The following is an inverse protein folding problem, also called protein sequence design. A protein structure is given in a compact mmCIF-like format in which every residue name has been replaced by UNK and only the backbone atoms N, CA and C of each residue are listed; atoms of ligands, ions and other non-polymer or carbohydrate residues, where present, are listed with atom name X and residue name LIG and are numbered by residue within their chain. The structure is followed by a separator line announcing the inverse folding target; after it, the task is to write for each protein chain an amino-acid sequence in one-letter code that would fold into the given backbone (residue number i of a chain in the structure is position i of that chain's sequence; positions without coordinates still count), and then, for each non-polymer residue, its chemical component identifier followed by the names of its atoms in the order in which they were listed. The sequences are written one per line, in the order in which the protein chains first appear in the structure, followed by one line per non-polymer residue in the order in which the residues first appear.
data_IF_945326907151
#
_entry.id   IF_945326907151
#
_cell.length_a   1.000
_cell.length_b   1.000
_cell.length_c   1.000
_cell.angle_alpha   90.00
_cell.angle_beta   90.00
_cell.angle_gamma   90.00
#
_symmetry.space_group_name_H-M   'P 1'
#
loop_
_entity.id
_entity.type
_entity.pdbx_description
1 polymer ?
#
# COMPACT_ATOMS: atom_id res chain seq x y z
N UNK A 1 -23.06 49.71 -12.65
CA UNK A 1 -22.52 49.29 -11.67
C UNK A 1 -22.03 47.67 -11.52
N UNK A 2 -21.17 47.43 -12.09
CA UNK A 2 -19.74 46.38 -12.16
C UNK A 2 -20.30 45.04 -11.36
N UNK A 3 -20.27 43.59 -12.06
CA UNK A 3 -20.42 42.65 -11.29
C UNK A 3 -19.70 41.63 -12.15
N UNK A 4 -18.64 41.74 -11.39
CA UNK A 4 -17.21 41.05 -11.81
C UNK A 4 -17.43 39.60 -11.77
N UNK A 5 -17.45 38.54 -13.29
CA UNK A 5 -17.48 37.97 -13.44
C UNK A 5 -15.99 36.96 -13.92
N UNK A 6 -15.14 37.00 -12.80
CA UNK A 6 -13.54 36.18 -12.74
C UNK A 6 -13.32 35.49 -12.00
N UNK A 7 -13.53 33.40 -11.59
CA UNK A 7 -12.78 32.98 -10.69
C UNK A 7 -12.77 32.03 -11.87
N UNK A 8 -13.64 31.73 -12.64
CA UNK A 8 -13.26 30.45 -13.93
C UNK A 8 -12.05 30.21 -14.42
N UNK A 9 -11.47 31.28 -15.30
CA UNK A 9 -10.95 31.82 -16.16
C UNK A 9 -9.21 30.86 -15.87
N UNK A 10 -8.92 31.56 -14.20
CA UNK A 10 -7.60 31.41 -13.78
C UNK A 10 -7.95 29.66 -13.29
N UNK A 11 -8.26 28.97 -12.59
CA UNK A 11 -8.20 27.81 -11.99
C UNK A 11 -8.35 26.74 -13.35
N UNK A 12 -9.06 27.10 -14.38
CA UNK A 12 -9.01 26.22 -16.20
C UNK A 12 -7.02 26.04 -16.18
N UNK A 13 -6.88 27.40 -15.96
CA UNK A 13 -5.62 27.52 -16.94
C UNK A 13 -4.52 27.11 -15.88
N UNK A 14 -4.80 26.87 -14.33
CA UNK A 14 -3.93 26.21 -13.37
C UNK A 14 -3.79 24.88 -13.89
N UNK A 15 -5.01 23.94 -13.82
CA UNK A 15 -5.16 22.68 -14.36
C UNK A 15 -4.50 22.21 -15.81
N UNK A 16 -4.68 22.88 -16.68
CA UNK A 16 -4.33 23.31 -17.75
C UNK A 16 -2.48 23.00 -17.83
N UNK A 17 -1.67 23.98 -17.01
CA UNK A 17 -0.66 23.72 -16.68
C UNK A 17 -0.10 22.53 -16.04
N UNK A 18 -0.86 22.09 -15.02
CA UNK A 18 -1.01 21.04 -14.27
C UNK A 18 -0.69 19.83 -14.89
N UNK A 19 -1.54 19.25 -15.99
CA UNK A 19 -2.05 18.35 -16.90
C UNK A 19 -0.87 18.24 -17.36
N UNK A 20 -0.39 19.44 -18.41
CA UNK A 20 1.17 19.43 -19.12
C UNK A 20 2.34 19.03 -18.87
N UNK A 21 2.55 19.35 -17.18
CA UNK A 21 3.50 19.17 -16.30
C UNK A 21 3.53 17.45 -16.33
N UNK A 22 2.55 17.23 -15.76
CA UNK A 22 2.01 15.72 -14.93
C UNK A 22 2.22 14.73 -16.48
N UNK A 23 1.33 14.86 -17.38
CA UNK A 23 1.41 13.80 -18.49
C UNK A 23 0.65 12.59 -17.74
N UNK A 24 0.52 11.71 -18.34
CA UNK A 24 -0.22 10.35 -18.03
C UNK A 24 0.39 9.68 -17.24
N UNK A 25 0.57 9.62 -15.82
CA UNK A 25 1.55 9.01 -14.72
C UNK A 25 1.77 6.98 -14.96
N UNK A 26 0.86 6.46 -15.82
CA UNK A 26 0.96 4.68 -16.00
C UNK A 26 1.31 4.63 -17.21
N UNK A 27 2.26 3.33 -17.47
CA UNK A 27 2.02 3.44 -19.02
C UNK A 27 1.98 2.19 -19.32
N UNK A 28 1.58 2.18 -20.85
CA UNK A 28 1.02 0.38 -21.01
C UNK A 28 1.17 -0.69 -20.56
N UNK A 29 2.42 -0.85 -20.56
CA UNK A 29 3.25 -2.20 -19.66
C UNK A 29 2.63 -2.09 -18.21
N UNK A 30 1.68 -0.95 -17.69
CA UNK A 30 1.04 -1.33 -16.33
C UNK A 30 2.28 -1.25 -14.97
N UNK A 31 3.21 -0.20 -15.89
CA UNK A 31 4.29 0.21 -14.54
C UNK A 31 4.31 2.04 -14.47
N UNK A 32 4.77 2.39 -13.55
CA UNK A 32 4.79 3.71 -13.23
C UNK A 32 6.07 4.53 -14.44
N UNK A 33 5.49 5.37 -14.91
CA UNK A 33 6.66 6.17 -15.81
C UNK A 33 7.49 6.73 -14.75
N UNK A 34 8.56 7.08 -14.87
CA UNK A 34 9.74 7.49 -14.24
C UNK A 34 9.62 9.12 -13.17
N UNK A 35 8.61 9.61 -14.17
CA UNK A 35 8.02 10.93 -13.03
C UNK A 35 6.73 9.92 -12.30
N UNK A 36 6.35 9.40 -12.39
CA UNK A 36 5.56 8.64 -11.15
C UNK A 36 6.24 7.70 -10.46
N UNK A 37 7.08 6.72 -10.57
CA UNK A 37 8.92 6.40 -9.74
C UNK A 37 9.07 7.75 -8.80
N UNK A 38 9.50 8.92 -9.28
CA UNK A 38 10.17 9.66 -8.64
C UNK A 38 9.36 10.66 -7.84
N UNK A 39 8.00 10.78 -8.36
CA UNK A 39 6.73 11.67 -7.12
C UNK A 39 7.07 10.22 -5.96
N UNK A 40 6.48 8.95 -5.86
CA UNK A 40 6.42 8.15 -5.29
C UNK A 40 7.67 8.01 -4.41
N UNK A 41 8.71 8.02 -4.58
CA UNK A 41 10.07 8.29 -4.06
C UNK A 41 9.99 9.50 -3.13
N UNK A 42 9.56 10.89 -3.56
CA UNK A 42 9.31 11.86 -3.19
C UNK A 42 8.84 11.88 -2.25
N UNK A 43 7.67 11.43 -2.00
CA UNK A 43 6.73 10.78 -0.90
C UNK A 43 6.62 9.84 0.08
N UNK A 44 8.26 8.64 0.06
CA UNK A 44 8.41 7.65 0.72
C UNK A 44 9.40 8.44 1.65
N UNK A 45 9.85 9.90 1.05
CA UNK A 45 11.31 10.59 1.88
C UNK A 45 10.06 11.18 2.63
N UNK A 46 8.80 12.12 2.54
CA UNK A 46 8.29 12.58 3.11
C UNK A 46 7.90 11.48 4.14
N UNK A 47 7.69 10.62 3.92
CA UNK A 47 6.85 9.44 5.15
C UNK A 47 8.01 9.25 6.56
N UNK A 48 9.23 9.00 5.11
CA UNK A 48 10.27 8.60 6.91
C UNK A 48 10.81 9.29 7.00
N UNK A 49 10.56 10.82 7.00
CA UNK A 49 11.05 11.91 7.34
C UNK A 49 10.05 13.16 8.63
N UNK A 50 9.07 12.59 7.95
CA UNK A 50 8.03 13.62 8.81
C UNK A 50 6.79 12.59 9.76
N UNK A 51 6.42 11.67 9.61
CA UNK A 51 5.78 10.62 10.71
C UNK A 51 6.89 9.68 11.21
N UNK A 52 6.73 10.03 12.47
CA UNK A 52 7.67 9.17 13.77
C UNK A 52 8.70 8.75 13.19
N UNK A 53 9.41 9.80 12.97
CA UNK A 53 10.51 9.34 12.68
C UNK A 53 11.92 8.44 12.84
N UNK A 54 12.85 7.81 12.29
CA UNK A 54 13.22 6.23 12.74
C UNK A 54 14.29 6.34 12.34
N UNK A 55 15.59 5.70 12.37
CA UNK A 55 17.22 5.77 11.95
C UNK A 55 16.94 4.90 10.81
N UNK A 56 16.37 4.69 10.22
CA UNK A 56 16.12 3.60 9.57
C UNK A 56 15.24 4.55 8.00
N UNK A 57 15.29 5.39 6.87
CA UNK A 57 14.48 5.51 5.68
C UNK A 57 13.80 4.12 5.20
N UNK A 58 13.81 3.40 5.58
CA UNK A 58 12.76 2.60 5.21
C UNK A 58 11.38 2.60 6.17
N UNK A 59 10.19 2.14 5.49
CA UNK A 59 9.31 2.86 6.13
C UNK A 59 8.60 1.85 6.66
N UNK A 60 8.41 2.06 7.98
CA UNK A 60 7.94 1.21 9.12
C UNK A 60 6.12 1.14 8.72
N UNK A 61 5.37 -0.26 8.96
CA UNK A 61 4.41 0.11 9.37
C UNK A 61 3.36 0.66 9.86
N UNK A 62 3.77 1.67 11.39
CA UNK A 62 3.01 2.67 12.16
C UNK A 62 3.48 4.35 11.22
N UNK A 63 4.81 4.57 10.50
CA UNK A 63 4.67 5.14 9.54
C UNK A 63 3.80 5.49 8.49
N UNK A 64 3.60 4.38 7.84
CA UNK A 64 2.66 4.42 6.66
C UNK A 64 1.51 4.10 7.09
N UNK A 65 0.47 3.70 8.51
CA UNK A 65 -0.64 3.41 9.00
C UNK A 65 -0.90 5.34 8.92
N UNK A 66 0.02 6.01 9.33
CA UNK A 66 0.24 7.62 9.89
C UNK A 66 0.07 8.27 8.88
N UNK A 67 0.46 7.70 7.52
CA UNK A 67 0.97 8.44 6.81
C UNK A 67 -0.81 8.71 5.93
N UNK A 68 -0.94 7.33 5.66
CA UNK A 68 -2.71 7.03 5.08
C UNK A 68 -3.60 7.63 5.65
N UNK A 69 -3.44 7.66 6.85
CA UNK A 69 -4.60 8.51 7.80
C UNK A 69 -4.18 10.34 7.81
N UNK A 70 -3.19 10.81 7.66
CA UNK A 70 -3.04 12.16 7.43
C UNK A 70 -3.47 12.37 5.91
N UNK A 71 -3.53 11.50 5.10
CA UNK A 71 -4.06 12.06 3.48
C UNK A 71 -5.70 11.45 3.02
N UNK A 72 -6.34 10.88 4.65
CA UNK A 72 -7.53 10.41 4.24
C UNK A 72 -7.69 9.32 4.18
N UNK A 73 -6.97 8.19 4.24
CA UNK A 73 -7.42 7.13 4.04
C UNK A 73 -7.22 6.09 5.82
N UNK A 74 -7.59 5.06 6.00
CA UNK A 74 -7.61 4.07 7.05
C UNK A 74 -7.14 3.21 6.70
N UNK A 75 -5.41 2.99 6.74
CA UNK A 75 -4.99 1.75 6.94
C UNK A 75 -4.35 0.89 8.14
N UNK A 76 -5.46 1.07 9.13
CA UNK A 76 -4.72 0.80 10.62
C UNK A 76 -4.92 -0.92 10.37
N UNK A 77 -6.15 -1.49 9.72
CA UNK A 77 -6.15 -2.78 9.93
C UNK A 77 -4.93 -3.40 9.08
N UNK A 78 -4.45 -3.18 8.12
CA UNK A 78 -3.35 -3.89 7.70
C UNK A 78 -2.09 -3.01 8.43
N UNK A 79 -2.05 -2.11 8.92
CA UNK A 79 -0.31 -1.53 9.25
C UNK A 79 -0.44 -1.68 10.56
N UNK A 80 -1.69 -1.84 11.44
CA UNK A 80 -1.21 -1.87 12.79
C UNK A 80 -1.65 -3.27 13.54
N UNK A 81 -2.90 -3.81 13.03
CA UNK A 81 -3.90 -4.96 13.22
C UNK A 81 -3.05 -6.24 12.60
N UNK A 82 -2.65 -6.09 11.29
CA UNK A 82 -2.03 -7.43 11.02
C UNK A 82 -0.84 -7.63 11.44
N UNK A 83 0.05 -8.71 11.67
CA UNK A 83 0.78 -9.23 12.29
C UNK A 83 1.97 -8.84 11.62
N UNK A 84 3.37 -8.65 11.95
CA UNK A 84 4.38 -8.23 11.31
C UNK A 84 4.73 -9.28 10.05
N UNK A 85 5.09 -10.56 10.32
CA UNK A 85 5.00 -11.29 9.78
C UNK A 85 4.21 -11.84 8.59
N UNK A 86 2.94 -11.38 8.88
CA UNK A 86 2.30 -11.39 7.54
C UNK A 86 1.89 -10.05 6.52
N UNK A 87 2.42 -9.02 7.42
CA UNK A 87 2.95 -8.18 6.29
C UNK A 87 4.13 -7.98 5.48
N UNK A 88 4.94 -8.57 6.07
CA UNK A 88 6.18 -9.10 5.50
C UNK A 88 5.78 -10.15 4.15
N UNK A 89 5.20 -11.44 4.86
CA UNK A 89 4.30 -11.93 3.56
C UNK A 89 3.77 -11.58 2.05
N UNK A 90 3.04 -10.40 2.81
CA UNK A 90 2.79 -9.74 1.72
C UNK A 90 3.56 -8.92 0.63
N UNK A 91 4.47 -8.31 0.96
CA UNK A 91 5.21 -7.36 0.89
C UNK A 91 6.09 -8.72 -0.39
N UNK A 92 6.64 -9.44 0.06
CA UNK A 92 6.95 -10.47 -0.45
C UNK A 92 6.10 -11.09 -1.79
N UNK A 93 4.83 -11.38 -1.91
CA UNK A 93 3.87 -11.68 -2.29
C UNK A 93 3.63 -10.88 -3.81
N UNK A 94 4.20 -9.38 -3.39
CA UNK A 94 3.92 -8.04 -4.24
C UNK A 94 5.19 -7.62 -5.10
N UNK A 95 6.03 -8.51 -4.48
CA UNK A 95 7.23 -7.95 -4.95
C UNK A 95 7.91 -6.95 -4.28
N UNK A 96 6.98 -6.16 -3.00
CA UNK A 96 7.38 -4.95 -3.01
C UNK A 96 8.84 -5.07 -2.05
N UNK A 97 9.76 -4.69 -2.11
CA UNK A 97 11.30 -4.43 -1.44
C UNK A 97 11.23 -3.77 0.08
N UNK A 98 11.32 -4.53 0.91
CA UNK A 98 11.94 -4.57 2.52
C UNK A 98 12.52 -4.81 3.25
N UNK A 99 12.86 -3.93 4.44
CA UNK A 99 13.42 -5.10 5.08
C UNK A 99 12.88 -5.71 6.19
N UNK A 100 14.10 -5.82 7.59
CA UNK A 100 13.47 -6.15 8.84
C UNK A 100 13.88 -4.89 9.99
N UNK A 101 13.06 -4.50 10.61
CA UNK A 101 13.80 -3.32 11.53
C UNK A 101 13.62 -4.03 12.48
N UNK A 102 14.66 -3.63 14.02
CA UNK A 102 14.48 -3.95 15.51
C UNK A 102 12.75 -3.60 15.65
N UNK A 103 12.07 -3.96 16.56
CA UNK A 103 11.01 -3.50 17.48
C UNK A 103 11.50 -2.42 18.31
N UNK A 104 10.51 -1.38 18.15
CA UNK A 104 10.54 -0.03 18.93
C UNK A 104 11.19 -0.36 20.67
N UNK A 105 10.43 -1.28 21.30
CA UNK A 105 10.80 -1.89 22.16
C UNK A 105 11.97 -3.02 21.74
N UNK A 106 13.14 -3.34 21.58
CA UNK A 106 13.93 -3.84 21.16
C UNK A 106 15.55 -3.50 21.86
N UNK A 107 15.80 -4.31 22.84
CA UNK A 107 17.46 -4.31 23.68
C UNK A 107 18.32 -4.68 22.82
N UNK A 108 18.56 -5.24 21.43
CA UNK A 108 19.40 -5.71 21.01
C UNK A 108 19.60 -7.01 21.08
N UNK A 109 19.07 -7.89 21.34
CA UNK A 109 19.32 -9.44 21.55
C UNK A 109 18.00 -10.09 20.96
N UNK A 110 16.61 -9.47 19.93
CA UNK A 110 15.70 -10.18 19.39
C UNK A 110 16.21 -9.40 18.12
N UNK A 111 15.50 -10.35 17.00
CA UNK A 111 16.10 -10.70 15.28
C UNK A 111 15.02 -9.54 14.92
N UNK A 112 15.59 -8.87 14.19
CA UNK A 112 14.61 -7.76 13.67
C UNK A 112 13.34 -8.72 12.58
N UNK A 113 12.25 -7.97 13.22
CA UNK A 113 10.90 -8.37 13.18
C UNK A 113 9.78 -7.59 12.14
N UNK A 114 9.80 -6.19 12.32
CA UNK A 114 8.86 -5.09 11.83
C UNK A 114 9.16 -5.13 10.33
N UNK A 115 8.42 -5.02 9.18
CA UNK A 115 8.78 -4.72 7.73
C UNK A 115 8.63 -3.66 7.21
N UNK A 116 9.48 -3.15 6.87
CA UNK A 116 9.71 -1.54 6.34
C UNK A 116 9.55 -1.63 5.31
N UNK A 117 9.36 -1.16 4.02
CA UNK A 117 9.45 -1.16 3.02
C UNK A 117 10.12 -0.01 2.22
N UNK A 118 11.52 -0.40 1.66
CA UNK A 118 12.17 0.50 0.99
C UNK A 118 11.14 1.54 0.30
N UNK A 119 11.91 2.36 -0.23
CA UNK A 119 11.71 3.64 -1.11
C UNK A 119 10.84 2.66 -2.67
N UNK A 120 11.54 1.99 -3.12
CA UNK A 120 11.51 1.04 -4.09
C UNK A 120 10.21 0.26 -3.73
N UNK A 121 10.34 -0.52 -2.99
CA UNK A 121 8.70 -1.71 -2.54
C UNK A 121 7.95 -0.34 -2.23
N UNK A 122 8.31 0.57 -1.87
CA UNK A 122 7.09 1.28 -1.63
C UNK A 122 6.22 2.01 -3.13
N UNK A 123 7.11 2.25 -4.00
CA UNK A 123 6.83 2.30 -5.30
C UNK A 123 6.22 1.51 -6.14
N UNK A 124 6.79 0.22 -5.90
CA UNK A 124 6.04 -1.15 -6.38
C UNK A 124 4.53 -1.22 -5.41
N UNK A 125 4.62 -1.22 -4.41
CA UNK A 125 3.30 -0.97 -3.50
C UNK A 125 2.01 0.23 -3.63
N UNK A 126 2.50 1.01 -4.24
CA UNK A 126 1.58 2.35 -3.78
C UNK A 126 1.45 2.29 -5.63
N UNK A 127 1.86 1.64 -6.63
CA UNK A 127 1.70 1.64 -7.98
C UNK A 127 0.83 0.79 -8.42
N UNK A 128 0.78 -0.89 -7.44
CA UNK A 128 -0.49 -2.16 -7.66
C UNK A 128 -1.84 -1.58 -6.72
N UNK A 129 -1.91 -1.07 -5.43
CA UNK A 129 -2.38 -0.55 -4.94
C UNK A 129 -4.06 0.12 -5.73
N UNK A 130 -2.68 1.66 -6.72
CA UNK A 130 -3.40 2.38 -7.75
C UNK A 130 -4.13 1.57 -8.66
N UNK A 131 -3.73 0.35 -9.52
CA UNK A 131 -4.64 0.13 -10.31
C UNK A 131 -5.23 -1.36 -10.32
N UNK A 132 -5.32 -1.21 -8.85
CA UNK A 132 -6.44 -2.14 -8.21
C UNK A 132 -7.46 -1.27 -7.42
N UNK A 133 -7.24 0.03 -7.46
CA UNK A 133 -8.37 0.88 -6.75
C UNK A 133 -8.12 2.03 -7.15
N UNK A 134 -7.69 2.89 -7.87
CA UNK A 134 -7.29 3.90 -8.24
C UNK A 134 -8.77 4.88 -7.29
N UNK A 135 -9.95 4.50 -7.56
CA UNK A 135 -11.02 5.81 -6.79
C UNK A 135 -10.28 5.66 -5.40
N UNK A 136 -9.38 4.90 -4.77
CA UNK A 136 -9.55 4.68 -3.69
C UNK A 136 -7.74 5.58 -3.38
N UNK A 137 -6.86 5.32 -4.13
CA UNK A 137 -5.81 5.54 -4.33
C UNK A 137 -5.42 7.07 -4.85
N UNK A 138 -6.23 7.30 -6.27
CA UNK A 138 -5.90 8.88 -6.98
C UNK A 138 -5.93 9.92 -5.80
N UNK A 139 -6.90 10.09 -5.01
CA UNK A 139 -7.19 10.98 -3.96
C UNK A 139 -6.28 10.87 -2.82
N UNK A 140 -5.30 9.64 -2.34
CA UNK A 140 -4.60 9.67 -1.50
C UNK A 140 -3.51 10.40 -1.79
N UNK A 141 -2.72 9.90 -3.46
CA UNK A 141 -1.51 10.69 -3.79
C UNK A 141 -2.05 12.25 -3.91
N UNK A 142 -2.85 12.43 -4.87
CA UNK A 142 -3.03 13.96 -4.60
C UNK A 142 -3.09 14.55 -3.71
N UNK A 143 -4.01 13.92 -2.33
CA UNK A 143 -3.79 14.90 -1.15
C UNK A 143 -2.33 14.92 -0.66
N UNK A 144 -1.72 13.79 -0.87
CA UNK A 144 0.03 13.82 -0.50
C UNK A 144 0.48 15.16 -1.06
N UNK A 145 0.87 15.32 -2.25
CA UNK A 145 1.24 16.22 -2.96
C UNK A 145 0.86 17.92 -2.72
N UNK A 146 -0.67 17.90 -2.21
CA UNK A 146 -1.22 19.30 -1.80
C UNK A 146 -0.53 19.69 -0.57
N UNK A 147 -0.80 18.54 0.76
CA UNK A 147 -0.52 18.68 1.57
C UNK A 147 0.99 18.92 2.19
N UNK A 148 1.90 17.94 1.57
CA UNK A 148 3.32 18.32 1.63
C UNK A 148 4.56 18.58 0.38
N UNK A 149 5.93 19.20 1.21
CA UNK A 149 6.14 19.50 -0.33
C UNK A 149 7.10 18.24 -0.96
N UNK A 150 6.83 17.30 -1.63
CA UNK A 150 7.15 16.44 -2.42
C UNK A 150 8.32 16.95 -3.59
N UNK A 151 9.76 16.72 -2.58
CA UNK A 151 11.09 16.89 -3.33
C UNK A 151 10.78 15.83 -4.86
N UNK A 152 11.33 16.40 -5.91
CA UNK A 152 11.94 15.23 -6.82
C UNK A 152 13.61 14.59 -6.41
N UNK A 153 13.17 13.58 -6.22
CA UNK A 153 14.58 12.78 -5.78
C UNK A 153 15.86 13.23 -7.04
N UNK A 154 15.26 13.39 -8.44
CA UNK A 154 16.09 13.74 -8.90
C UNK A 154 17.05 15.13 -9.67
N UNK A 155 16.04 16.21 -9.30
CA UNK A 155 16.29 17.51 -9.40
C UNK A 155 16.32 18.33 -8.07
N UNK A 156 16.11 17.66 -7.16
CA UNK A 156 15.44 18.69 -6.09
C UNK A 156 14.88 19.57 -5.67
N UNK A 157 13.99 19.82 -6.71
CA UNK A 157 12.70 20.53 -6.64
C UNK A 157 11.30 20.29 -6.62
N UNK A 158 10.73 21.22 -5.88
CA UNK A 158 9.17 20.97 -5.66
C UNK A 158 8.27 20.26 -6.78
N UNK A 159 7.71 19.20 -6.56
CA UNK A 159 6.52 18.80 -7.92
C UNK A 159 5.42 19.88 -7.17
N UNK A 160 5.11 20.78 -8.90
CA UNK A 160 3.28 21.14 -8.48
C UNK A 160 2.30 20.34 -7.29
N UNK A 161 2.17 21.48 -6.17
CA UNK A 161 1.15 21.14 -5.80
C UNK A 161 -0.40 20.46 -6.14
N UNK A 162 -1.10 20.68 -7.30
CA UNK A 162 -1.88 20.55 -8.46
C UNK A 162 -1.73 19.43 -9.03
N UNK A 163 -2.24 18.16 -8.94
CA UNK A 163 -1.98 16.84 -9.82
C UNK A 163 -3.69 16.09 -10.48
N UNK A 164 -4.17 16.07 -11.30
CA UNK A 164 -5.10 16.06 -12.04
C UNK A 164 -5.12 14.68 -11.76
N UNK A 165 -6.80 14.44 -11.93
CA UNK A 165 -7.34 13.22 -11.64
C UNK A 165 -6.83 12.33 -12.94
N UNK A 166 -6.79 13.11 -14.17
CA UNK A 166 -6.42 12.87 -15.85
C UNK A 166 -5.59 12.01 -15.94
N UNK A 167 -4.17 12.30 -15.07
CA UNK A 167 -2.88 11.80 -15.14
C UNK A 167 -2.79 10.14 -14.72
N UNK A 168 -3.71 9.67 -14.03
CA UNK A 168 -4.12 8.19 -13.93
C UNK A 168 -5.52 7.69 -14.34
N UNK A 169 -5.20 6.30 -14.51
CA UNK A 169 -6.70 5.51 -14.74
C UNK A 169 -7.74 5.57 -13.95
N UNK A 170 -8.95 5.85 -14.30
CA UNK A 170 -10.11 5.90 -14.07
C UNK A 170 -10.32 4.70 -12.90
N UNK A 171 -10.56 3.56 -13.63
CA UNK A 171 -10.96 2.26 -13.33
C UNK A 171 -9.97 1.51 -13.01
N UNK A 172 -10.18 0.36 -11.84
CA UNK A 172 -8.81 -1.11 -12.26
C UNK A 172 -8.46 -1.13 -13.41
N UNK A 173 -7.25 -1.94 -13.22
CA UNK A 173 -6.61 -2.46 -14.33
C UNK A 173 -7.12 -3.94 -14.40
N UNK A 174 -7.95 -4.28 -15.52
CA UNK A 174 -8.19 -5.86 -15.75
C UNK A 174 -7.14 -6.95 -15.52
N UNK A 175 -6.04 -6.52 -15.74
CA UNK A 175 -5.03 -7.21 -15.88
C UNK A 175 -4.61 -8.14 -14.61
N UNK A 176 -4.44 -6.52 -13.77
CA UNK A 176 -3.71 -6.14 -12.58
C UNK A 176 -4.71 -6.82 -11.69
N UNK A 177 -5.80 -6.80 -11.95
CA UNK A 177 -6.83 -7.78 -11.17
C UNK A 177 -6.69 -8.90 -11.14
N UNK A 178 -6.70 -9.84 -12.36
CA UNK A 178 -6.66 -11.32 -12.81
C UNK A 178 -5.64 -11.87 -12.43
N UNK A 179 -4.30 -11.00 -11.99
CA UNK A 179 -2.77 -11.26 -11.76
C UNK A 179 -3.14 -11.22 -10.22
N UNK A 180 -3.83 -10.46 -9.58
CA UNK A 180 -3.61 -10.03 -8.12
C UNK A 180 -5.20 -11.65 -7.65
N UNK A 181 -6.09 -11.69 -8.73
CA UNK A 181 -6.70 -12.77 -8.15
C UNK A 181 -5.91 -13.60 -7.89
N UNK A 182 -5.15 -14.31 -9.39
CA UNK A 182 -4.24 -15.37 -8.75
C UNK A 182 -3.42 -15.57 -8.37
N UNK A 183 -2.96 -14.52 -7.34
CA UNK A 183 -1.68 -14.64 -6.26
C UNK A 183 -2.94 -14.71 -5.26
N UNK A 184 -4.04 -14.40 -5.44
CA UNK A 184 -4.95 -14.83 -4.04
C UNK A 184 -5.32 -16.43 -4.14
N UNK A 185 -6.19 -17.12 -5.18
CA UNK A 185 -6.46 -18.27 -5.17
C UNK A 185 -5.48 -18.73 -5.17
N UNK A 186 -3.95 -19.06 -5.50
CA UNK A 186 -2.86 -19.46 -5.56
C UNK A 186 -2.77 -19.97 -3.47
N UNK A 187 -2.29 -18.59 -2.79
CA UNK A 187 -2.38 -18.59 -1.73
C UNK A 187 -3.79 -18.96 -0.87
N UNK A 188 -4.46 -18.93 -1.12
CA UNK A 188 -5.97 -19.66 -0.65
C UNK A 188 -6.15 -21.66 -1.03
N UNK A 189 -4.94 -21.62 -1.85
CA UNK A 189 -4.72 -22.90 -2.14
C UNK A 189 -4.05 -23.68 -1.56
N UNK A 190 -2.54 -22.83 -1.02
CA UNK A 190 -1.88 -23.52 -0.06
C UNK A 190 -1.76 -23.82 0.99
N UNK A 191 -2.82 -22.75 1.81
CA UNK A 191 -3.30 -22.36 2.69
C UNK A 191 -4.23 -23.81 3.14
N UNK A 192 -4.97 -24.05 2.43
CA UNK A 192 -6.21 -25.14 2.32
C UNK A 192 -5.19 -26.60 2.36
N UNK A 193 -4.73 -26.88 1.50
CA UNK A 193 -3.73 -28.03 1.68
C UNK A 193 -2.85 -28.25 2.64
N UNK A 194 -2.21 -27.34 3.17
CA UNK A 194 -1.40 -27.47 4.78
C UNK A 194 -2.53 -27.69 6.02
N UNK A 195 -3.95 -26.93 6.23
CA UNK A 195 -4.97 -27.25 7.15
C UNK A 195 -5.22 -28.79 6.73
N UNK A 196 -5.17 -29.34 5.49
CA UNK A 196 -6.06 -30.85 4.75
C UNK A 196 -5.03 -31.89 5.67
N UNK A 197 -3.60 -31.65 5.32
CA UNK A 197 -1.90 -32.10 5.54
C UNK A 197 -2.33 -32.53 7.45
N UNK A 198 -2.94 -31.63 8.14
CA UNK A 198 -2.58 -31.67 9.34
C UNK A 198 -4.38 -32.02 10.52
N UNK A 199 -4.83 -32.41 9.18
CA UNK A 199 -6.11 -33.01 10.14
C UNK A 199 -5.83 -34.98 9.53
N UNK A 200 -4.90 -35.55 8.92
CA UNK A 200 -4.70 -36.39 8.50
C UNK A 200 -4.13 -37.18 10.21
N UNK A 201 -4.50 -37.96 11.00
CA UNK A 201 -4.17 -38.84 12.10
C UNK A 201 -2.22 -39.24 12.11
N UNK A 202 -1.50 -38.77 11.90
CA UNK A 202 -0.33 -38.98 11.85
C UNK A 202 0.39 -39.94 12.69
N UNK A 203 0.12 -41.07 12.71
CA UNK A 203 1.18 -42.27 13.53
C UNK A 203 2.34 -41.62 13.87
N UNK A 204 2.45 -41.55 15.33
CA UNK A 204 4.06 -41.13 16.12
C UNK A 204 4.92 -41.39 15.07
N UNK A 205 5.50 -40.41 14.78
CA UNK A 205 7.13 -40.58 14.00
C UNK A 205 7.86 -39.99 14.70
N UNK A 206 8.55 -40.54 15.43
CA UNK A 206 9.65 -39.59 16.43
C UNK A 206 10.54 -39.52 15.68
N UNK A 207 10.76 -38.13 15.23
CA UNK A 207 12.04 -37.35 14.24
C UNK A 207 12.41 -36.58 15.14
N UNK A 208 14.05 -37.48 15.75
CA UNK A 208 15.16 -37.14 16.42
C UNK A 208 15.50 -35.43 15.52
N UNK A 209 15.02 -34.37 16.55
CA UNK A 209 15.59 -32.67 16.14
C UNK A 209 17.51 -33.12 16.19
N UNK A 210 17.70 -33.26 14.60
CA UNK A 210 18.73 -32.68 13.88
C UNK A 210 18.71 -31.35 13.69
N UNK A 211 19.27 -30.51 14.45
CA UNK A 211 18.94 -29.12 14.26
C UNK A 211 19.82 -28.40 13.22
N UNK A 212 19.95 -28.67 11.75
CA UNK A 212 20.35 -28.06 10.75
C UNK A 212 19.92 -26.71 10.76
N UNK A 213 20.87 -25.46 10.01
CA UNK A 213 20.31 -24.24 9.83
C UNK A 213 18.70 -24.53 9.12
N UNK A 214 17.95 -23.37 9.93
CA UNK A 214 16.75 -23.52 8.95
C UNK A 214 16.48 -23.00 7.93
N UNK A 215 16.39 -23.34 6.89
CA UNK A 215 16.56 -22.95 5.12
C UNK A 215 15.18 -22.38 5.51
N UNK A 216 15.43 -20.98 4.74
CA UNK A 216 14.31 -19.54 4.95
C UNK A 216 12.56 -19.86 4.00
N UNK A 217 12.53 -21.24 3.66
CA UNK A 217 11.03 -21.74 3.18
C UNK A 217 9.94 -22.34 3.62
N UNK A 218 10.15 -22.01 4.85
CA UNK A 218 9.02 -22.38 6.10
C UNK A 218 8.40 -21.14 6.28
N UNK A 219 7.41 -20.71 5.12
CA UNK A 219 6.40 -19.43 5.66
C UNK A 219 5.45 -19.63 6.61
N UNK A 220 4.95 -19.97 7.58
CA UNK A 220 4.26 -20.30 9.02
C UNK A 220 2.74 -20.15 8.43
N UNK A 221 2.00 -21.25 8.71
CA UNK A 221 0.73 -21.12 8.25
C UNK A 221 0.09 -19.82 8.77
N UNK A 222 0.17 -19.52 9.77
CA UNK A 222 -0.39 -17.89 10.28
C UNK A 222 -0.10 -16.92 9.65
N UNK A 223 1.02 -16.51 8.55
CA UNK A 223 1.51 -15.37 7.87
C UNK A 223 0.47 -16.12 6.47
N UNK A 224 0.46 -17.16 5.92
CA UNK A 224 -0.20 -17.62 4.24
C UNK A 224 -2.22 -17.68 4.97
N UNK A 225 -2.43 -17.67 5.97
CA UNK A 225 -3.60 -17.27 6.51
C UNK A 225 -3.95 -15.88 6.46
N UNK A 226 -3.47 -15.20 7.01
CA UNK A 226 -3.25 -13.68 7.01
C UNK A 226 -3.17 -12.87 5.76
N UNK A 227 -2.35 -13.30 5.06
CA UNK A 227 -2.44 -13.28 3.99
C UNK A 227 -3.14 -13.15 2.69
N UNK A 228 -4.15 -14.28 2.80
CA UNK A 228 -4.93 -15.38 2.09
C UNK A 228 -6.36 -14.25 2.20
N UNK A 229 -6.40 -13.89 3.88
CA UNK A 229 -7.17 -12.61 4.31
C UNK A 229 -7.48 -11.55 3.19
N UNK A 230 -6.34 -10.83 3.44
CA UNK A 230 -5.26 -9.84 2.87
C UNK A 230 -5.77 -9.74 1.36
N UNK A 231 -5.70 -10.77 0.37
CA UNK A 231 -5.68 -10.98 -1.03
C UNK A 231 -7.05 -11.27 -1.35
N UNK A 232 -7.99 -11.70 -0.13
CA UNK A 232 -9.38 -12.18 -1.07
C UNK A 232 -10.24 -10.67 -0.68
N UNK A 233 -9.95 -9.81 0.15
CA UNK A 233 -10.44 -8.66 0.57
C UNK A 233 -9.36 -7.20 0.13
N UNK A 234 -8.80 -7.10 -1.03
CA UNK A 234 -7.55 -6.38 -1.10
C UNK A 234 -8.17 -4.48 0.00
N UNK A 235 -7.09 -4.22 0.69
CA UNK A 235 -7.99 -2.90 1.46
C UNK A 235 -9.08 -3.18 2.14
N UNK A 236 -9.31 -4.35 2.70
CA UNK A 236 -11.16 -4.78 3.69
C UNK A 236 -11.77 -3.67 2.51
N UNK A 237 -11.44 -3.44 1.82
CA UNK A 237 -13.06 -3.25 0.66
C UNK A 237 -14.58 -3.37 1.22
N UNK A 238 -14.60 -4.59 1.47
CA UNK A 238 -15.77 -5.01 1.94
C UNK A 238 -16.22 -5.03 3.09
N UNK A 239 -14.86 -5.00 3.93
CA UNK A 239 -15.26 -4.67 5.39
C UNK A 239 -15.74 -2.95 6.04
N UNK A 240 -14.78 -2.29 4.98
CA UNK A 240 -15.53 -0.87 5.52
C UNK A 240 -16.76 0.04 4.74
N UNK A 241 -18.20 -1.33 4.38
CA UNK A 241 -19.51 -1.06 4.36
C UNK A 241 -19.78 0.16 5.31
N UNK A 242 -19.94 1.07 4.65
CA UNK A 242 -20.60 2.75 5.17
C UNK A 242 -22.05 2.05 6.21
N UNK A 243 -21.73 2.46 7.01
CA UNK A 243 -23.27 2.53 8.17
C UNK A 243 -24.48 3.31 7.07
N UNK A 244 -25.40 1.84 6.32
CA UNK A 244 -26.64 2.49 5.57
C UNK A 244 -27.07 3.42 6.37
N UNK A 245 -27.27 4.88 6.11
CA UNK A 245 -27.95 6.20 6.51
C UNK A 245 -29.68 5.62 6.26
N UNK A 246 -29.72 5.00 7.30
CA UNK A 246 -31.24 4.76 7.73
C UNK A 246 -32.32 6.21 7.50
N UNK A 247 -32.53 6.58 6.31
CA UNK A 247 -33.50 7.50 6.34
C UNK A 247 -34.97 7.47 7.01
N UNK A 248 -35.16 7.56 7.88
CA UNK A 248 -36.08 7.29 8.88
C UNK A 248 -37.17 8.10 7.74
N UNK A 249 -38.32 8.07 7.20
CA UNK A 249 -39.43 8.33 6.84
C UNK A 249 -40.13 8.56 8.04
N UNK A 250 -40.36 9.79 8.48
CA UNK A 250 -41.63 10.01 9.42
C UNK A 250 -43.02 10.33 7.99
N UNK A 251 -43.88 9.00 8.65
CA UNK A 251 -45.44 9.36 7.92
C UNK A 251 -46.22 10.39 8.77
N UNK A 252 -46.94 11.38 8.11
CA UNK A 252 -47.73 12.40 8.25
C UNK A 252 -49.01 11.44 8.64
#
# INVERSE_FOLDING_TARGET
MDKTEAPKANDDSGQREASQYWGYLIRNDKCGTDKFDRLLRGIATVISTTFEPYDSSDLTPSQLAAFYRAVGGDYDVLFKETPPSTISFIYRSLGAFHSLQPAPDDDGYKAPCIPALKAKGFVTWQTIQLLLGPEEHVPLIQKAVELYDVRDPKTGELFPKVLPKECFPDRPDDAMEEWYQGVADRLQREAEMEAAEKQEPTRVRVEVHDRGPRTSSETSDYERHGAATYFSDPLYRRTRTRPGYARHFSKQ
#
